data_IF_967430936867
#
_entry.id   IF_967430936867
#
_cell.length_a   1.000
_cell.length_b   1.000
_cell.length_c   1.000
_cell.angle_alpha   90.00
_cell.angle_beta   90.00
_cell.angle_gamma   90.00
#
_symmetry.space_group_name_H-M   'P 1'
#
loop_
_entity.id
_entity.type
_entity.pdbx_description
1 polymer ?
#
# COMPACT_ATOMS: atom_id res chain seq x y z
N UNK A 1 1.83 2.70 8.40
CA UNK A 1 2.17 2.57 6.72
C UNK A 1 2.34 3.52 6.05
N UNK A 2 3.69 3.63 5.70
CA UNK A 2 4.51 4.60 4.74
C UNK A 2 4.90 3.97 3.15
N UNK A 3 4.54 4.64 1.92
CA UNK A 3 4.90 4.55 0.54
C UNK A 3 6.22 5.06 0.52
N UNK A 4 7.26 3.92 0.35
CA UNK A 4 8.34 4.07 -0.90
C UNK A 4 8.25 4.38 -1.71
N UNK A 5 9.17 4.94 -3.07
CA UNK A 5 8.95 5.63 -4.26
C UNK A 5 10.45 5.78 -4.60
N UNK A 6 10.52 5.43 -5.68
CA UNK A 6 12.03 5.36 -6.25
C UNK A 6 12.09 5.67 -8.34
N UNK A 7 12.90 6.25 -8.89
CA UNK A 7 12.70 5.93 -10.02
C UNK A 7 13.71 5.43 -10.62
N UNK A 8 13.21 4.41 -11.31
CA UNK A 8 13.80 3.10 -12.37
C UNK A 8 15.33 3.61 -12.66
N UNK A 9 16.20 2.80 -13.00
CA UNK A 9 17.04 3.53 -14.31
C UNK A 9 16.59 3.48 -15.72
N UNK A 10 15.54 2.48 -16.39
CA UNK A 10 14.43 2.49 -17.57
C UNK A 10 13.99 3.90 -17.03
N UNK A 11 13.54 4.82 -16.16
CA UNK A 11 13.21 5.71 -16.22
C UNK A 11 11.47 5.74 -15.48
N UNK A 12 10.91 4.73 -15.56
CA UNK A 12 9.51 4.16 -14.61
C UNK A 12 9.68 4.38 -13.17
N UNK A 13 8.81 4.90 -12.18
CA UNK A 13 8.70 4.71 -11.18
C UNK A 13 8.02 3.50 -10.46
N UNK A 14 8.70 2.88 -9.36
CA UNK A 14 8.59 2.32 -8.70
C UNK A 14 7.92 2.34 -7.00
N UNK A 15 6.79 1.81 -6.71
CA UNK A 15 6.39 2.66 -5.29
C UNK A 15 5.86 0.99 -5.04
N UNK A 16 6.17 1.06 -3.69
CA UNK A 16 5.64 0.08 -2.41
C UNK A 16 5.63 0.16 -1.15
N UNK A 17 5.14 -0.37 -0.26
CA UNK A 17 4.73 -0.66 0.83
C UNK A 17 5.12 -1.68 1.94
N UNK A 18 6.50 -0.86 2.55
CA UNK A 18 6.97 -2.17 2.75
C UNK A 18 5.85 -3.10 4.17
N UNK A 19 5.22 -2.15 5.04
CA UNK A 19 4.05 -2.71 5.77
C UNK A 19 3.30 -3.75 5.17
N UNK A 20 2.85 -3.70 3.75
CA UNK A 20 2.51 -4.66 3.64
C UNK A 20 3.49 -5.62 1.92
N UNK A 21 3.71 -6.78 2.85
CA UNK A 21 4.52 -7.56 1.61
C UNK A 21 3.68 -7.83 0.10
N UNK A 22 4.36 -7.55 -0.83
CA UNK A 22 3.81 -7.94 -2.15
C UNK A 22 2.81 -6.45 -2.72
N UNK A 23 2.97 -5.59 -1.57
CA UNK A 23 2.17 -4.20 -2.23
C UNK A 23 3.34 -3.09 -2.85
N UNK A 24 3.61 -3.68 -4.16
CA UNK A 24 4.32 -2.97 -4.70
C UNK A 24 3.81 -2.56 -6.38
N UNK A 25 4.04 -1.92 -7.50
CA UNK A 25 3.49 -1.02 -8.57
C UNK A 25 4.34 -0.14 -9.24
N UNK A 26 4.21 -0.55 -10.79
CA UNK A 26 5.32 0.38 -11.26
C UNK A 26 4.48 1.12 -11.75
N UNK A 27 4.64 2.63 -12.08
CA UNK A 27 4.13 3.40 -13.05
C UNK A 27 5.05 4.65 -14.07
N UNK A 28 4.41 4.88 -14.65
CA UNK A 28 4.90 5.87 -16.28
C UNK A 28 5.27 7.43 -15.39
N UNK A 29 4.64 7.62 -14.57
CA UNK A 29 4.83 8.96 -13.87
C UNK A 29 4.81 8.42 -12.10
N UNK A 30 5.34 9.44 -11.44
CA UNK A 30 5.37 9.55 -9.43
C UNK A 30 4.02 9.30 -9.27
N UNK A 31 3.04 10.38 -9.90
CA UNK A 31 1.64 10.13 -9.23
C UNK A 31 0.61 9.06 -9.90
N UNK A 32 0.96 8.47 -11.11
CA UNK A 32 0.75 7.17 -11.04
C UNK A 32 0.94 5.88 -10.14
N UNK A 33 2.35 5.98 -10.03
CA UNK A 33 2.82 5.11 -9.49
C UNK A 33 2.33 4.94 -7.51
N UNK A 34 2.03 6.37 -7.06
CA UNK A 34 1.44 6.49 -6.06
C UNK A 34 0.31 6.55 -5.95
N UNK A 35 -0.94 6.29 -7.17
CA UNK A 35 -2.22 6.27 -6.99
C UNK A 35 -2.54 4.65 -7.39
N UNK A 36 -1.55 3.97 -7.76
CA UNK A 36 -1.55 2.32 -8.01
C UNK A 36 -1.21 1.77 -6.61
N UNK A 37 -0.27 2.34 -5.82
CA UNK A 37 0.10 1.35 -4.96
C UNK A 37 -1.17 1.84 -3.79
N UNK A 38 -1.11 2.58 -3.22
CA UNK A 38 -2.89 3.16 -2.60
C UNK A 38 -3.60 2.15 -2.91
N UNK A 39 -4.22 1.97 -4.02
CA UNK A 39 -5.50 1.12 -4.74
C UNK A 39 -5.06 -0.53 -4.03
N UNK A 40 -3.83 -0.90 -4.35
CA UNK A 40 -3.36 -2.12 -3.94
C UNK A 40 -3.24 -2.45 -2.38
N UNK A 41 -2.59 -1.23 -1.45
CA UNK A 41 -2.60 -1.60 -0.25
C UNK A 41 -3.90 -1.13 -0.23
N UNK A 42 -5.05 -0.60 0.04
CA UNK A 42 -6.68 -1.23 0.38
C UNK A 42 -7.03 -2.09 -0.34
N UNK A 43 -6.64 -2.56 -1.42
CA UNK A 43 -7.17 -3.95 -1.81
C UNK A 43 -6.76 -5.31 -0.65
N UNK A 44 -5.22 -5.02 -0.59
CA UNK A 44 -4.29 -5.97 0.51
C UNK A 44 -5.37 -6.01 1.68
N UNK A 45 -5.49 -4.71 2.29
CA UNK A 45 -5.90 -4.48 3.63
C UNK A 45 -7.37 -5.28 3.80
N UNK A 46 -8.23 -5.13 2.88
CA UNK A 46 -9.58 -5.11 3.06
C UNK A 46 -9.63 -6.67 2.71
N UNK A 47 -8.50 -7.70 1.97
CA UNK A 47 -8.53 -9.12 1.67
C UNK A 47 -7.98 -9.86 2.53
N UNK A 48 -7.05 -9.08 3.65
CA UNK A 48 -6.88 -9.76 5.21
C UNK A 48 -7.92 -9.36 6.26
N UNK A 49 -8.90 -8.16 6.02
CA UNK A 49 -9.79 -8.66 6.93
C UNK A 49 -10.58 -9.20 6.61
N UNK A 50 -10.85 -9.58 5.48
CA UNK A 50 -12.31 -10.66 5.28
C UNK A 50 -11.86 -12.24 5.83
N UNK A 51 -10.49 -12.10 5.57
CA UNK A 51 -9.57 -13.55 6.14
C UNK A 51 -9.68 -13.82 7.51
N UNK A 52 -9.97 -12.51 8.19
CA UNK A 52 -9.79 -12.49 10.00
C UNK A 52 -8.28 -12.39 10.19
N UNK A 53 -7.21 -11.85 9.01
CA UNK A 53 -5.94 -11.18 9.40
C UNK A 53 -6.05 -10.32 10.61
N UNK A 54 -4.90 -10.14 11.03
CA UNK A 54 -4.75 -8.27 11.99
C UNK A 54 -3.93 -7.22 11.42
N UNK A 55 -4.31 -6.50 10.99
CA UNK A 55 -3.62 -5.24 10.61
C UNK A 55 -3.07 -4.39 11.64
N UNK A 56 -1.57 -4.59 12.41
CA UNK A 56 -2.08 -4.00 13.38
C UNK A 56 -2.02 -2.56 13.47
N UNK A 57 -1.36 -1.79 11.88
CA UNK A 57 -1.38 -0.34 11.47
C UNK A 57 -2.77 0.15 11.64
N UNK A 58 -3.42 -0.28 11.51
CA UNK A 58 -5.12 0.04 11.45
C UNK A 58 -6.00 -0.02 12.96
N UNK A 59 -5.50 -0.79 13.67
CA UNK A 59 -6.39 -0.36 14.52
C UNK A 59 -6.71 0.74 15.54
N UNK A 60 -5.65 1.64 15.62
CA UNK A 60 -5.87 3.12 15.63
C UNK A 60 -7.38 3.85 14.20
N UNK A 61 -6.99 3.04 13.33
CA UNK A 61 -8.17 4.11 11.89
C UNK A 61 -9.17 3.28 12.37
N UNK A 62 -9.83 2.49 13.41
CA UNK A 62 -10.92 1.86 13.16
C UNK A 62 -11.78 1.44 14.51
N UNK A 63 -10.87 2.39 15.39
CA UNK A 63 -11.56 2.75 16.72
C UNK A 63 -12.48 3.20 17.16
N UNK A 64 -13.34 1.62 17.47
CA UNK A 64 -14.80 2.41 18.15
C UNK A 64 -15.14 3.11 19.46
N UNK A 65 -15.74 3.90 19.56
CA UNK A 65 -15.87 4.52 21.17
C UNK A 65 -16.65 3.94 21.74
N UNK A 66 -15.48 3.97 22.97
CA UNK A 66 -16.25 2.46 24.35
C UNK A 66 -17.69 3.09 24.56
#
# INVERSE_FOLDING_TARGET
MRIEIEREEDGRWIAEVPDLPGVMVYGQTREEAISKVEALALRVIADRIEHGETIPELDDLFALPA
#
